data_IF_309260436067
#
_entry.id   IF_309260436067
#
_cell.length_a   1.000
_cell.length_b   1.000
_cell.length_c   1.000
_cell.angle_alpha   90.00
_cell.angle_beta   90.00
_cell.angle_gamma   90.00
#
_symmetry.space_group_name_H-M   'P 1'
#
loop_
_entity.id
_entity.type
_entity.pdbx_description
1 polymer ?
#
# COMPACT_ATOMS: atom_id res chain seq x y z
N UNK A 1 -9.82 -10.60 -7.95
CA UNK A 1 -8.90 -10.63 -9.53
C UNK A 1 -9.07 -9.83 -10.75
N UNK A 2 -7.62 -9.27 -11.39
CA UNK A 2 -7.45 -8.68 -12.03
C UNK A 2 -6.84 -9.96 -13.24
N UNK A 3 -6.31 -9.90 -14.59
CA UNK A 3 -5.88 -10.42 -15.70
C UNK A 3 -4.54 -10.69 -15.21
N UNK A 4 -4.15 -9.21 -14.75
CA UNK A 4 -2.42 -9.26 -14.63
C UNK A 4 -1.62 -9.09 -12.98
N UNK A 5 -3.06 -9.59 -12.06
CA UNK A 5 -3.16 -9.45 -10.72
C UNK A 5 -4.07 -9.30 -10.10
N UNK A 6 -4.22 -8.43 -9.15
CA UNK A 6 -5.51 -7.76 -8.05
C UNK A 6 -5.53 -6.52 -7.75
N UNK A 7 -6.89 -5.76 -8.01
CA UNK A 7 -7.26 -4.25 -7.73
C UNK A 7 -8.12 -4.26 -6.81
N UNK A 8 -8.11 -2.93 -5.92
CA UNK A 8 -9.27 -2.43 -5.60
C UNK A 8 -10.10 -1.73 -5.80
N UNK A 9 -11.29 -2.66 -5.43
CA UNK A 9 -12.60 -1.42 -6.31
C UNK A 9 -13.41 -1.18 -4.83
N UNK A 10 -14.26 0.33 -4.54
CA UNK A 10 -14.94 0.56 -3.99
C UNK A 10 -15.96 1.42 -4.75
N UNK A 11 -17.17 0.77 -4.63
CA UNK A 11 -18.32 1.65 -4.94
C UNK A 11 -19.37 1.52 -3.59
N UNK A 12 -19.36 2.96 -2.64
CA UNK A 12 -19.67 2.42 -1.07
C UNK A 12 -21.07 3.02 -1.52
N UNK A 13 -21.55 4.04 -2.17
CA UNK A 13 -22.90 4.65 -2.58
C UNK A 13 -24.02 3.63 -3.28
N UNK A 14 -24.97 4.20 -3.65
CA UNK A 14 -25.78 3.45 -4.29
C UNK A 14 -25.31 4.01 -5.92
N UNK A 15 -25.21 5.09 -5.65
CA UNK A 15 -24.88 5.74 -6.96
C UNK A 15 -23.09 5.43 -7.79
N UNK A 16 -23.21 4.97 -6.81
CA UNK A 16 -21.38 5.08 -7.13
C UNK A 16 -21.47 3.07 -7.41
N UNK A 17 -22.49 2.14 -6.50
CA UNK A 17 -22.92 1.19 -7.24
C UNK A 17 -23.18 1.42 -8.73
N UNK A 18 -24.17 2.17 -8.98
CA UNK A 18 -25.00 2.15 -10.27
C UNK A 18 -23.65 2.51 -11.59
N UNK A 19 -22.31 2.95 -11.16
CA UNK A 19 -21.56 3.76 -12.16
C UNK A 19 -20.55 2.72 -12.56
N UNK A 20 -20.02 1.99 -11.48
CA UNK A 20 -20.00 0.62 -11.43
C UNK A 20 -20.46 -1.00 -12.34
N UNK A 21 -22.07 -0.94 -12.42
CA UNK A 21 -22.70 -1.67 -13.07
C UNK A 21 -23.04 -1.09 -14.43
N UNK A 22 -22.24 -0.06 -14.89
CA UNK A 22 -22.52 0.90 -15.81
C UNK A 22 -21.01 0.43 -16.69
N UNK A 23 -20.09 0.58 -15.70
CA UNK A 23 -18.43 0.42 -16.38
C UNK A 23 -18.26 -1.40 -16.64
N UNK A 24 -19.23 -2.25 -15.89
CA UNK A 24 -19.18 -3.69 -15.68
C UNK A 24 -20.13 -3.87 -17.27
N UNK A 25 -20.77 -3.36 -18.03
CA UNK A 25 -21.98 -3.41 -19.33
C UNK A 25 -22.83 -4.65 -17.93
N UNK A 26 -23.29 -4.40 -17.04
CA UNK A 26 -24.20 -5.09 -15.86
C UNK A 26 -25.41 -4.56 -15.16
N UNK A 27 -25.73 -3.74 -16.10
CA UNK A 27 -26.63 -2.45 -15.55
C UNK A 27 -28.00 -3.04 -14.54
N UNK A 28 -28.07 -3.80 -14.94
CA UNK A 28 -29.21 -4.93 -14.32
C UNK A 28 -29.17 -4.81 -13.16
N UNK A 29 -27.92 -5.37 -13.09
CA UNK A 29 -27.31 -5.57 -10.93
C UNK A 29 -27.94 -4.59 -10.06
N UNK A 30 -27.86 -3.47 -10.54
CA UNK A 30 -28.26 -2.28 -9.66
C UNK A 30 -29.93 -1.72 -9.50
N UNK A 31 -30.15 -3.13 -10.29
CA UNK A 31 -31.64 -3.21 -9.85
C UNK A 31 -32.52 -4.45 -9.18
N UNK A 32 -31.13 -5.29 -9.18
CA UNK A 32 -31.61 -6.39 -8.62
C UNK A 32 -31.70 -6.46 -7.22
N UNK A 33 -32.64 -6.90 -6.62
CA UNK A 33 -33.87 -6.63 -5.41
C UNK A 33 -32.12 -7.47 -3.82
N UNK A 34 -31.64 -7.90 -4.22
CA UNK A 34 -30.31 -8.45 -3.26
C UNK A 34 -29.09 -7.43 -3.48
N UNK A 35 -28.81 -6.62 -4.24
CA UNK A 35 -28.11 -5.28 -4.08
C UNK A 35 -28.38 -4.15 -4.28
N UNK A 36 -29.64 -3.63 -4.71
CA UNK A 36 -30.09 -2.51 -4.94
C UNK A 36 -29.85 -1.23 -4.00
N UNK A 37 -29.23 -2.13 -2.98
CA UNK A 37 -29.07 -0.59 -1.60
C UNK A 37 -27.68 -1.21 -0.85
N UNK A 38 -27.19 0.11 -0.52
CA UNK A 38 -26.05 0.25 0.41
C UNK A 38 -26.09 -1.05 1.57
N UNK A 39 -27.47 -1.24 2.26
CA UNK A 39 -27.75 -1.90 3.33
C UNK A 39 -27.76 -3.44 3.05
N UNK A 40 -28.46 -3.40 2.30
CA UNK A 40 -28.53 -5.15 1.00
C UNK A 40 -27.23 -5.45 1.07
N UNK A 41 -25.86 -4.88 -0.08
CA UNK A 41 -25.15 -5.32 -0.54
C UNK A 41 -24.14 -5.47 0.77
N UNK A 42 -24.32 -4.57 2.37
CA UNK A 42 -23.34 -5.27 3.24
C UNK A 42 -23.86 -6.49 3.75
N UNK A 43 -24.97 -7.36 3.43
CA UNK A 43 -24.87 -8.70 4.02
C UNK A 43 -24.06 -9.78 3.61
N UNK A 44 -23.44 -10.66 4.12
CA UNK A 44 -22.38 -11.51 3.88
C UNK A 44 -22.82 -12.34 2.49
N UNK A 45 -23.65 -12.58 2.52
CA UNK A 45 -24.39 -13.37 1.29
C UNK A 45 -24.36 -12.67 0.27
N UNK A 46 -24.57 -11.29 0.09
CA UNK A 46 -25.11 -10.34 -1.04
C UNK A 46 -23.51 -10.13 -1.30
N UNK A 47 -22.85 -9.96 -0.32
CA UNK A 47 -21.20 -9.43 -0.97
C UNK A 47 -20.58 -10.34 -1.60
N UNK A 48 -20.59 -12.15 -1.04
CA UNK A 48 -19.67 -13.16 -1.45
C UNK A 48 -20.40 -13.48 -3.18
N UNK A 49 -21.52 -13.03 -3.44
CA UNK A 49 -22.10 -13.34 -4.44
C UNK A 49 -21.97 -11.99 -5.61
N UNK A 50 -22.01 -10.75 -4.85
CA UNK A 50 -21.89 -9.55 -5.69
C UNK A 50 -19.90 -9.77 -6.39
N UNK A 51 -19.02 -10.40 -5.27
CA UNK A 51 -17.45 -9.99 -5.68
C UNK A 51 -18.02 -11.17 -6.64
N UNK A 52 -18.38 -12.31 -6.68
CA UNK A 52 -18.20 -12.99 -7.75
C UNK A 52 -18.38 -12.45 -8.83
N UNK A 53 -19.41 -12.02 -9.08
CA UNK A 53 -19.82 -10.76 -10.17
C UNK A 53 -18.81 -9.95 -11.24
N UNK A 54 -18.42 -9.39 -10.37
CA UNK A 54 -17.41 -8.44 -10.17
C UNK A 54 -15.72 -9.36 -11.08
N UNK A 55 -15.80 -10.44 -10.25
CA UNK A 55 -14.35 -11.09 -10.83
C UNK A 55 -14.62 -11.82 -12.14
N UNK A 56 -15.43 -12.31 -12.23
CA UNK A 56 -15.59 -12.62 -13.40
C UNK A 56 -15.79 -11.80 -14.46
N UNK A 57 -16.39 -10.32 -14.68
CA UNK A 57 -16.17 -9.27 -15.18
C UNK A 57 -14.24 -8.85 -15.10
N UNK A 58 -13.93 -8.70 -14.06
CA UNK A 58 -12.33 -8.67 -13.78
C UNK A 58 -11.53 -8.78 -14.55
N UNK A 59 -11.54 -10.37 -14.60
CA UNK A 59 -10.05 -10.96 -14.78
C UNK A 59 -10.12 -11.10 -16.01
N UNK A 60 -10.97 -10.11 -16.75
CA UNK A 60 -10.94 -10.60 -18.49
C UNK A 60 -9.73 -8.99 -18.67
N UNK A 61 -9.69 -8.00 -17.60
CA UNK A 61 -9.17 -7.05 -18.11
C UNK A 61 -8.23 -7.14 -17.33
N UNK A 62 -6.81 -6.25 -17.93
CA UNK A 62 -5.70 -5.70 -17.01
C UNK A 62 -5.85 -4.27 -15.95
N UNK A 63 -4.93 -4.54 -14.74
CA UNK A 63 -5.60 -3.37 -13.80
C UNK A 63 -5.81 -2.00 -14.93
N UNK A 64 -5.06 -1.68 -15.67
CA UNK A 64 -4.78 -0.34 -16.65
C UNK A 64 -5.83 -0.02 -17.53
N UNK A 65 -6.11 -1.13 -17.93
CA UNK A 65 -7.51 -1.58 -18.84
C UNK A 65 -8.97 -0.93 -18.49
N UNK A 66 -9.04 -1.79 -16.93
CA UNK A 66 -10.22 -1.01 -15.84
C UNK A 66 -9.87 0.35 -15.32
N UNK A 67 -8.94 1.17 -15.27
CA UNK A 67 -8.80 1.72 -15.01
C UNK A 67 -8.87 3.12 -15.99
N UNK A 68 -8.71 3.09 -17.28
CA UNK A 68 -9.27 3.39 -18.33
C UNK A 68 -11.25 3.17 -18.58
N UNK A 69 -11.44 2.65 -18.34
CA UNK A 69 -12.52 2.67 -18.15
C UNK A 69 -13.17 3.03 -17.42
N UNK A 70 -12.96 2.82 -15.72
CA UNK A 70 -13.65 3.99 -14.68
C UNK A 70 -13.06 5.61 -14.96
N UNK A 71 -12.60 5.53 -15.52
CA UNK A 71 -12.12 6.96 -15.45
C UNK A 71 -13.10 7.48 -17.08
N UNK A 72 -13.43 7.17 -18.22
CA UNK A 72 -13.59 7.07 -19.36
C UNK A 72 -15.55 7.21 -19.10
N UNK A 73 -15.88 6.66 -17.76
CA UNK A 73 -17.17 6.65 -17.55
C UNK A 73 -17.97 8.16 -17.52
N UNK A 74 -18.93 8.79 -18.30
CA UNK A 74 -19.22 9.75 -18.28
C UNK A 74 -20.44 10.01 -17.23
N UNK A 75 -20.85 9.02 -16.79
CA UNK A 75 -22.15 9.09 -15.61
C UNK A 75 -21.81 9.37 -14.47
N UNK A 76 -23.19 9.55 -13.79
CA UNK A 76 -23.04 10.12 -12.10
C UNK A 76 -22.35 8.86 -11.73
N UNK A 77 -21.58 9.03 -10.29
CA UNK A 77 -20.99 8.16 -9.06
C UNK A 77 -19.89 8.63 -9.08
N UNK A 78 -18.93 7.65 -8.33
CA UNK A 78 -17.68 7.25 -8.83
C UNK A 78 -16.96 5.71 -8.17
N UNK A 79 -16.41 5.52 -9.04
CA UNK A 79 -15.68 4.15 -8.66
C UNK A 79 -14.52 4.41 -8.68
N UNK A 80 -14.35 3.92 -6.65
CA UNK A 80 -12.61 4.18 -7.04
C UNK A 80 -12.10 2.76 -7.16
N UNK A 81 -10.89 3.24 -7.45
CA UNK A 81 -10.66 1.77 -8.10
C UNK A 81 -8.54 2.14 -8.31
N UNK A 82 -7.85 1.50 -7.95
CA UNK A 82 -6.42 1.26 -8.14
C UNK A 82 -5.95 -0.19 -7.90
N UNK A 83 -5.08 -0.39 -8.75
CA UNK A 83 -4.02 -2.21 -8.60
C UNK A 83 -3.50 -1.86 -7.44
N UNK A 84 -3.55 -3.15 -6.95
CA UNK A 84 -2.61 -3.92 -5.86
C UNK A 84 -1.34 -4.17 -6.03
N UNK A 85 -0.41 -2.75 -5.67
CA UNK A 85 0.82 -2.58 -6.50
C UNK A 85 2.02 -4.20 -5.95
N UNK A 86 3.03 -4.79 -6.18
CA UNK A 86 4.03 -5.32 -6.13
C UNK A 86 4.89 -4.68 -5.60
N UNK A 87 5.77 -4.91 -4.68
CA UNK A 87 7.03 -3.82 -4.36
C UNK A 87 7.96 -3.46 -5.72
N UNK A 88 7.73 -4.46 -6.70
CA UNK A 88 8.91 -4.20 -7.69
C UNK A 88 7.20 -3.21 -8.77
N UNK A 89 6.28 -3.74 -9.02
CA UNK A 89 5.69 -2.61 -9.50
C UNK A 89 5.60 -1.67 -8.91
N UNK A 90 5.05 -1.14 -7.79
CA UNK A 90 5.58 -0.05 -6.70
C UNK A 90 6.90 1.18 -7.42
N UNK A 91 7.69 0.36 -7.10
CA UNK A 91 9.13 0.96 -7.79
C UNK A 91 9.30 1.70 -9.35
N UNK A 92 8.26 1.01 -10.36
CA UNK A 92 8.58 1.64 -11.50
C UNK A 92 7.17 3.01 -11.44
N UNK A 93 6.45 3.08 -10.63
CA UNK A 93 5.26 4.04 -10.37
C UNK A 93 6.39 5.91 -10.62
N UNK A 94 6.18 6.48 -11.32
CA UNK A 94 7.11 7.83 -11.08
C UNK A 94 6.67 8.74 -10.36
N UNK A 95 5.33 8.62 -9.90
CA UNK A 95 4.44 9.73 -8.85
C UNK A 95 5.61 9.53 -7.63
N UNK A 96 5.76 8.04 -7.65
CA UNK A 96 6.20 7.76 -5.83
C UNK A 96 7.85 8.44 -5.78
N UNK A 97 8.77 8.51 -7.39
CA UNK A 97 9.79 8.86 -7.70
C UNK A 97 10.01 10.76 -7.23
N UNK A 98 9.11 11.05 -8.13
CA UNK A 98 9.13 12.20 -8.40
C UNK A 98 8.61 13.15 -6.80
N UNK A 99 7.61 12.21 -5.86
CA UNK A 99 7.26 12.79 -4.75
C UNK A 99 9.02 13.06 -3.91
N UNK A 100 9.65 11.81 -3.70
CA UNK A 100 11.04 11.78 -3.54
C UNK A 100 10.80 10.44 -2.06
N UNK A 101 9.73 9.67 -2.25
CA UNK A 101 9.34 8.84 -1.92
C UNK A 101 10.18 7.66 -1.35
N UNK A 102 11.01 7.39 -2.68
CA UNK A 102 12.39 6.50 -2.51
C UNK A 102 13.42 6.96 -2.83
N UNK A 103 14.55 6.92 -2.38
CA UNK A 103 16.16 6.88 -2.50
C UNK A 103 17.41 6.07 -2.22
N UNK A 104 17.79 6.29 -3.28
CA UNK A 104 19.02 5.14 -3.08
C UNK A 104 20.51 5.96 -2.11
N UNK A 105 20.91 4.60 -1.15
CA UNK A 105 21.44 5.62 -0.21
C UNK A 105 22.96 4.34 -0.04
N UNK A 106 23.68 5.02 0.11
CA UNK A 106 25.26 3.97 0.25
C UNK A 106 25.92 4.32 2.24
N UNK A 107 25.36 3.01 2.23
CA UNK A 107 25.56 2.60 3.87
C UNK A 107 27.28 1.69 3.77
N UNK A 108 27.62 2.12 4.86
CA UNK A 108 28.79 1.93 4.75
C UNK A 108 29.16 -0.19 5.24
N UNK A 109 27.97 -0.29 5.70
CA UNK A 109 28.19 -1.80 6.17
C UNK A 109 27.57 -2.69 4.68
N UNK A 110 26.58 -2.15 4.25
CA UNK A 110 25.34 -2.60 3.57
C UNK A 110 25.51 -2.37 1.87
N UNK A 111 26.28 -1.76 1.73
CA UNK A 111 26.56 -1.03 0.30
C UNK A 111 25.36 -0.02 -0.18
N UNK A 112 24.97 0.21 -1.53
CA UNK A 112 23.84 0.70 -2.28
C UNK A 112 22.65 0.26 -1.73
N UNK A 113 21.90 0.81 -1.03
CA UNK A 113 20.24 0.36 -0.35
C UNK A 113 19.35 1.12 -0.83
N UNK A 114 18.54 0.78 -2.01
CA UNK A 114 17.19 1.49 -1.98
C UNK A 114 15.85 1.68 -0.88
N UNK A 115 15.40 2.84 -0.54
CA UNK A 115 14.84 2.76 1.02
C UNK A 115 13.54 3.80 0.39
N UNK A 116 12.65 3.32 0.99
CA UNK A 116 11.27 3.93 1.16
C UNK A 116 11.69 5.26 2.17
N UNK A 117 11.48 6.54 1.63
CA UNK A 117 11.27 7.24 2.79
C UNK A 117 9.82 7.77 3.32
N UNK A 118 9.67 8.61 4.54
CA UNK A 118 8.63 8.96 4.92
C UNK A 118 8.22 9.45 4.06
N UNK A 119 6.78 9.25 4.03
CA UNK A 119 5.88 9.99 2.72
C UNK A 119 5.61 11.28 3.31
N UNK A 120 5.07 11.51 4.26
CA UNK A 120 4.52 12.88 4.89
C UNK A 120 5.47 13.81 5.17
N UNK A 121 5.32 15.19 4.31
CA UNK A 121 5.55 16.11 3.80
C UNK A 121 5.61 17.15 5.21
N UNK A 122 6.51 17.63 6.31
CA UNK A 122 5.77 18.86 7.15
C UNK A 122 6.68 19.57 7.43
N UNK A 123 6.11 20.80 6.79
CA UNK A 123 6.78 22.47 6.08
C UNK A 123 7.48 22.70 7.37
N UNK A 124 7.30 22.23 8.55
CA UNK A 124 8.36 23.09 9.69
C UNK A 124 9.14 22.20 10.42
N UNK A 125 8.97 20.85 10.16
CA UNK A 125 9.85 20.11 10.82
C UNK A 125 9.90 18.44 9.55
N UNK A 126 10.65 18.81 8.62
CA UNK A 126 10.34 17.80 7.83
C UNK A 126 11.54 16.42 7.83
N UNK A 127 10.93 15.09 7.74
CA UNK A 127 11.26 14.09 7.96
C UNK A 127 12.76 13.73 8.02
N UNK A 128 13.62 13.28 8.16
CA UNK A 128 15.00 12.66 7.65
C UNK A 128 15.52 11.67 7.63
N UNK A 129 15.82 11.04 6.82
CA UNK A 129 16.61 10.13 6.92
C UNK A 129 18.00 10.36 7.32
N UNK A 130 18.53 9.54 8.67
CA UNK A 130 19.86 9.72 9.33
C UNK A 130 20.92 8.69 8.85
N UNK A 131 19.97 7.41 9.09
CA UNK A 131 20.86 5.86 8.49
C UNK A 131 19.56 5.23 8.27
N UNK A 132 20.20 4.10 6.88
CA UNK A 132 19.40 3.01 7.16
C UNK A 132 18.84 2.02 8.16
N UNK A 133 19.44 0.93 7.97
CA UNK A 133 20.08 0.19 9.32
C UNK A 133 20.91 0.02 10.04
N UNK A 134 21.27 -0.14 11.19
CA UNK A 134 22.51 -0.83 11.70
C UNK A 134 22.23 -2.27 11.76
N UNK A 135 23.26 -2.86 12.35
CA UNK A 135 23.73 -4.36 12.95
C UNK A 135 22.90 -4.72 14.15
N UNK A 136 22.76 -5.59 14.57
CA UNK A 136 22.09 -5.82 15.97
C UNK A 136 23.73 -5.11 17.20
N UNK A 137 22.96 -4.64 17.85
CA UNK A 137 23.85 -3.75 19.10
C UNK A 137 25.04 -2.67 18.46
N UNK A 138 24.83 -2.34 17.15
CA UNK A 138 25.48 -1.27 16.52
C UNK A 138 25.88 0.14 17.72
N UNK A 139 24.95 0.39 18.24
CA UNK A 139 24.32 1.57 19.48
C UNK A 139 25.10 1.35 20.61
N UNK A 140 25.35 -0.56 21.07
CA UNK A 140 25.57 -0.53 22.53
C UNK A 140 26.64 0.15 23.17
N UNK A 141 27.67 0.79 22.17
CA UNK A 141 28.53 1.28 22.85
C UNK A 141 28.60 2.40 23.06
N UNK A 142 27.68 3.42 22.49
CA UNK A 142 27.06 5.10 22.88
C UNK A 142 26.12 4.86 24.15
N UNK A 143 25.08 3.87 23.96
CA UNK A 143 23.62 4.20 24.46
C UNK A 143 24.39 3.75 25.42
N UNK A 144 25.11 2.23 26.08
CA UNK A 144 25.22 2.03 27.37
C UNK A 144 26.53 2.74 28.17
N UNK A 145 27.69 3.19 27.04
CA UNK A 145 28.34 4.77 28.10
C UNK A 145 27.11 5.99 28.28
N UNK A 146 26.93 6.05 27.02
CA UNK A 146 25.77 7.74 27.65
C UNK A 146 24.99 7.69 28.76
N UNK A 147 24.25 6.45 28.75
CA UNK A 147 22.80 6.49 29.79
C UNK A 147 23.19 5.67 30.92
N UNK A 148 24.23 4.46 30.80
CA UNK A 148 24.12 3.94 32.26
C UNK A 148 25.85 3.79 32.90
N UNK A 149 26.74 4.66 32.08
CA UNK A 149 27.98 5.04 32.35
C UNK A 149 29.06 3.96 32.05
N UNK A 150 28.52 2.58 31.91
CA UNK A 150 29.58 1.42 31.27
C UNK A 150 30.47 1.70 30.78
N UNK A 151 31.84 1.47 30.86
CA UNK A 151 32.98 2.26 30.26
C UNK A 151 33.33 0.71 29.12
N UNK A 152 34.11 0.69 28.37
CA UNK A 152 34.75 0.10 27.23
C UNK A 152 35.12 -0.99 28.14
N UNK A 153 35.93 -1.29 29.12
CA UNK A 153 36.12 -2.32 29.68
C UNK A 153 34.84 -3.40 30.39
N UNK A 154 33.91 -2.72 30.88
CA UNK A 154 32.66 -3.77 30.90
C UNK A 154 31.85 -3.74 30.00
N UNK A 155 32.00 -3.22 29.36
CA UNK A 155 31.02 -3.64 27.64
C UNK A 155 31.80 -4.84 26.93
N UNK A 156 32.81 -4.79 27.37
CA UNK A 156 33.95 -6.27 26.46
C UNK A 156 33.72 -7.51 27.28
N UNK A 157 33.31 -7.03 29.28
CA UNK A 157 33.16 -8.34 29.85
C UNK A 157 31.92 -8.64 29.56
N UNK A 158 30.31 -7.47 29.74
CA UNK A 158 29.48 -8.13 29.25
C UNK A 158 29.05 -9.00 27.76
N UNK A 159 29.81 -8.65 26.66
CA UNK A 159 30.11 -9.19 25.65
C UNK A 159 30.84 -10.73 25.68
N UNK A 160 31.42 -10.59 26.47
CA UNK A 160 32.14 -12.26 26.21
C UNK A 160 31.40 -13.08 27.44
N UNK A 161 30.48 -12.78 28.05
CA UNK A 161 29.48 -13.50 29.01
C UNK A 161 28.27 -13.68 28.20
N UNK A 162 27.91 -12.82 27.02
CA UNK A 162 26.80 -13.07 26.01
C UNK A 162 25.67 -12.24 26.45
N UNK A 163 26.12 -11.52 27.17
CA UNK A 163 24.94 -10.35 27.97
C UNK A 163 24.30 -9.51 26.52
N UNK A 164 25.52 -9.08 25.84
CA UNK A 164 25.12 -7.96 25.15
C UNK A 164 25.81 -8.32 23.24
#
# INVERSE_FOLDING_TARGET
RVKDGFAYIAAYTDQNFQALCRIMGRAELAQDPRFNSTVKRATMDAEVELLKEIERWSQHYTADEILAKVLADPGPGVVVFGPVNSPSRTLREANWWERGCFRSVEDPVYGELLLQLPVWRLTRTPPRLKWPCRPIGYHNGHVYQKYFGLGPGRLAELRSQGVL
#
